data_IF_956840855440
#
_entry.id   IF_956840855440
#
_cell.length_a   1.000
_cell.length_b   1.000
_cell.length_c   1.000
_cell.angle_alpha   90.00
_cell.angle_beta   90.00
_cell.angle_gamma   90.00
#
_symmetry.space_group_name_H-M   'P 1'
#
loop_
_entity.id
_entity.type
_entity.pdbx_description
1 polymer ?
#
# COMPACT_ATOMS: atom_id res chain seq x y z
N UNK A 1 -8.26 -20.26 22.88
CA UNK A 1 -8.93 -19.00 21.36
C UNK A 1 -9.91 -18.19 22.04
N UNK A 2 -11.20 -19.62 22.34
CA UNK A 2 -12.89 -19.48 22.23
C UNK A 2 -13.12 -17.64 23.23
N UNK A 3 -12.37 -18.01 24.74
CA UNK A 3 -12.92 -17.11 25.60
C UNK A 3 -12.13 -15.74 25.10
N UNK A 4 -11.13 -15.73 25.08
CA UNK A 4 -10.17 -14.30 24.82
C UNK A 4 -11.28 -13.83 23.41
N UNK A 5 -11.25 -14.41 22.52
CA UNK A 5 -12.08 -13.92 21.06
C UNK A 5 -13.29 -13.27 21.17
N UNK A 6 -14.60 -14.28 21.48
CA UNK A 6 -15.70 -14.06 22.48
C UNK A 6 -15.73 -12.23 23.57
N UNK A 7 -14.72 -12.57 24.09
CA UNK A 7 -14.78 -11.58 25.10
C UNK A 7 -14.48 -9.96 24.50
N UNK A 8 -13.34 -9.90 23.64
CA UNK A 8 -13.06 -9.02 22.73
C UNK A 8 -14.39 -8.85 21.88
N UNK A 9 -15.07 -9.51 21.01
CA UNK A 9 -15.97 -9.29 20.39
C UNK A 9 -16.99 -8.49 21.64
N UNK A 10 -17.48 -9.10 22.47
CA UNK A 10 -18.85 -8.91 23.32
C UNK A 10 -18.81 -7.37 23.73
N UNK A 11 -17.50 -7.00 24.46
CA UNK A 11 -17.08 -5.91 24.98
C UNK A 11 -17.37 -5.00 24.38
N UNK A 12 -17.67 -3.65 25.04
CA UNK A 12 -17.72 -2.05 25.06
C UNK A 12 -16.44 -2.04 24.27
N UNK A 13 -15.67 -0.49 23.68
CA UNK A 13 -14.92 -0.38 22.95
C UNK A 13 -13.70 0.01 23.40
N UNK A 14 -14.22 0.86 24.73
CA UNK A 14 -12.87 1.60 25.57
C UNK A 14 -12.80 -0.13 26.85
N UNK A 15 -13.59 -1.24 26.73
CA UNK A 15 -12.63 -2.46 27.80
C UNK A 15 -12.08 -3.27 26.28
N UNK A 16 -11.94 -3.67 25.26
CA UNK A 16 -11.63 -4.06 24.53
C UNK A 16 -10.05 -3.69 24.28
N UNK A 17 -9.20 -5.04 24.78
CA UNK A 17 -7.99 -5.01 24.78
C UNK A 17 -6.98 -4.82 23.67
N UNK A 18 -6.07 -3.89 22.92
CA UNK A 18 -5.27 -4.00 21.99
C UNK A 18 -5.04 -5.01 21.70
N UNK A 19 -3.85 -5.71 23.05
CA UNK A 19 -3.13 -6.33 22.82
C UNK A 19 -4.06 -7.63 22.34
N UNK A 20 -5.20 -8.07 22.24
CA UNK A 20 -5.39 -9.43 21.21
C UNK A 20 -5.21 -9.06 20.00
N UNK A 21 -5.10 -8.38 19.87
CA UNK A 21 -4.68 -7.63 17.63
C UNK A 21 -3.44 -8.67 17.72
N UNK A 22 -2.90 -7.92 18.56
CA UNK A 22 -1.17 -8.02 18.63
C UNK A 22 -1.10 -9.32 19.11
N UNK A 23 -1.57 -10.04 19.74
CA UNK A 23 -1.15 -11.54 20.31
C UNK A 23 -1.87 -12.78 19.07
N UNK A 24 -2.82 -12.69 18.39
CA UNK A 24 -3.08 -13.01 16.86
C UNK A 24 -2.50 -12.77 15.68
N UNK A 25 -1.98 -11.73 15.64
CA UNK A 25 -0.78 -11.39 14.92
C UNK A 25 0.43 -11.94 15.15
N UNK A 26 1.03 -11.71 16.05
CA UNK A 26 2.05 -12.51 16.71
C UNK A 26 2.06 -14.51 16.67
N UNK A 27 0.90 -15.04 16.52
CA UNK A 27 0.96 -16.40 16.60
C UNK A 27 0.50 -16.42 15.12
N UNK A 28 -0.13 -15.72 14.10
CA UNK A 28 -0.43 -15.98 12.64
C UNK A 28 1.22 -16.07 12.06
N UNK A 29 2.18 -14.82 12.39
CA UNK A 29 3.89 -14.67 12.21
C UNK A 29 4.16 -15.98 12.57
N UNK A 30 4.38 -16.83 13.90
CA UNK A 30 4.92 -17.77 14.19
C UNK A 30 4.39 -19.26 13.22
N UNK A 31 2.91 -19.28 13.66
CA UNK A 31 2.46 -20.40 12.64
C UNK A 31 2.00 -20.56 11.16
N UNK A 32 2.05 -19.32 10.73
CA UNK A 32 1.79 -18.99 9.36
C UNK A 32 0.53 -19.69 8.80
N UNK A 33 0.90 -20.42 7.81
CA UNK A 33 -0.09 -21.35 7.31
C UNK A 33 -1.27 -22.50 8.05
N UNK A 34 -0.71 -22.77 9.07
CA UNK A 34 -1.37 -24.09 10.30
C UNK A 34 -2.09 -23.08 10.79
N UNK A 35 -1.92 -21.67 11.01
CA UNK A 35 -2.99 -20.75 11.47
C UNK A 35 -4.57 -20.61 10.32
N UNK A 36 -4.48 -21.08 9.05
CA UNK A 36 -5.29 -20.76 8.10
C UNK A 36 -6.92 -21.51 8.40
N UNK A 37 -6.78 -22.23 8.81
CA UNK A 37 -8.39 -22.44 9.45
C UNK A 37 -9.05 -21.72 10.71
N UNK A 38 -8.15 -20.93 11.65
CA UNK A 38 -8.46 -20.19 12.74
C UNK A 38 -8.92 -18.64 12.17
N UNK A 39 -8.25 -18.13 11.10
CA UNK A 39 -8.62 -17.01 10.64
C UNK A 39 -9.32 -16.62 10.48
N UNK A 40 -10.60 -17.21 9.94
CA UNK A 40 -11.84 -16.92 9.67
C UNK A 40 -13.19 -16.93 11.03
N UNK A 41 -12.42 -17.55 12.18
CA UNK A 41 -12.90 -17.01 13.35
C UNK A 41 -12.27 -16.06 14.08
N UNK A 42 -10.96 -15.80 13.56
CA UNK A 42 -10.10 -14.63 14.36
C UNK A 42 -10.65 -13.37 13.78
N UNK A 43 -10.99 -13.14 12.82
CA UNK A 43 -11.48 -12.16 11.80
C UNK A 43 -12.90 -11.47 11.72
N UNK A 44 -13.78 -12.91 11.99
CA UNK A 44 -15.69 -12.46 13.24
C UNK A 44 -15.16 -12.10 13.95
N UNK A 45 -14.57 -12.44 14.82
CA UNK A 45 -14.55 -12.03 16.19
C UNK A 45 -13.98 -10.11 16.28
N UNK A 46 -12.99 -9.90 16.12
CA UNK A 46 -11.85 -8.74 15.86
C UNK A 46 -12.53 -7.84 14.79
N UNK A 47 -12.62 -8.35 13.31
CA UNK A 47 -12.33 -7.02 12.33
C UNK A 47 -13.22 -6.17 12.45
N UNK A 48 -14.52 -6.54 12.19
CA UNK A 48 -15.57 -5.41 12.45
C UNK A 48 -15.75 -4.39 12.93
N UNK A 49 -15.74 -5.10 14.21
CA UNK A 49 -15.82 -4.20 16.14
C UNK A 49 -14.82 -3.28 16.09
N UNK A 50 -13.37 -3.94 15.37
CA UNK A 50 -12.66 -3.13 15.54
C UNK A 50 -12.37 -1.89 14.73
N UNK A 51 -12.51 -1.78 13.21
CA UNK A 51 -12.80 -1.43 11.97
C UNK A 51 -13.77 -0.18 12.56
N UNK A 52 -14.67 -0.11 12.93
CA UNK A 52 -15.73 0.81 13.98
C UNK A 52 -15.54 1.45 14.53
N UNK A 53 -14.05 1.24 15.48
CA UNK A 53 -13.35 1.77 16.63
C UNK A 53 -12.33 2.80 15.83
N UNK A 54 -11.81 2.27 14.86
CA UNK A 54 -10.37 2.83 14.89
C UNK A 54 -11.01 3.92 13.22
N UNK A 55 -11.80 3.93 12.71
CA UNK A 55 -12.14 4.85 11.28
C UNK A 55 -13.47 6.17 11.83
N UNK A 56 -13.40 5.99 13.40
CA UNK A 56 -14.67 7.04 13.64
C UNK A 56 -13.87 8.93 13.10
N UNK A 57 -12.73 8.63 14.05
CA UNK A 57 -11.74 9.97 13.66
C UNK A 57 -10.54 9.23 13.88
N UNK A 58 -9.17 10.37 13.00
CA UNK A 58 -7.51 9.88 13.30
C UNK A 58 -7.41 9.88 14.80
N UNK A 59 -7.90 10.14 16.05
CA UNK A 59 -7.22 10.17 16.94
C UNK A 59 -7.12 9.25 18.00
N UNK A 60 -8.41 8.56 17.96
CA UNK A 60 -8.97 7.77 18.94
C UNK A 60 -8.71 6.47 18.67
N UNK A 61 -8.15 5.82 20.08
CA UNK A 61 -7.39 4.19 19.87
C UNK A 61 -6.43 3.86 18.76
N UNK A 62 -5.31 4.38 19.08
CA UNK A 62 -3.96 4.46 18.23
C UNK A 62 -3.55 3.14 18.15
N UNK A 63 -3.64 2.70 19.57
CA UNK A 63 -2.75 1.25 19.57
C UNK A 63 -3.64 0.00 18.90
N UNK A 64 -5.22 0.19 18.88
CA UNK A 64 -5.81 -0.66 18.33
C UNK A 64 -5.75 -0.37 16.49
N UNK A 65 -5.60 0.51 16.33
CA UNK A 65 -5.15 0.97 14.87
C UNK A 65 -3.86 0.02 14.36
N UNK A 66 -2.92 0.45 15.65
CA UNK A 66 -1.17 -0.13 14.79
C UNK A 66 -1.53 -2.01 14.94
N UNK A 67 -2.06 -2.36 15.90
CA UNK A 67 -1.97 -3.37 15.87
C UNK A 67 -3.24 -4.35 15.30
N UNK A 68 -4.34 -3.79 14.82
CA UNK A 68 -5.02 -4.34 13.46
C UNK A 68 -4.62 -4.17 12.71
N UNK A 69 -3.74 -3.12 11.51
CA UNK A 69 -3.09 -3.06 10.45
C UNK A 69 -2.03 -4.30 10.70
N UNK A 70 -1.29 -4.55 11.59
CA UNK A 70 -0.25 -5.19 12.24
C UNK A 70 -0.39 -6.84 12.15
N UNK A 71 -2.59 -7.30 12.51
CA UNK A 71 -3.08 -8.73 12.23
C UNK A 71 -3.38 -9.06 11.01
N UNK A 72 -3.45 -7.70 10.02
CA UNK A 72 -4.55 -7.57 9.03
C UNK A 72 -3.03 -8.31 7.98
N UNK A 73 -1.87 -7.59 8.09
CA UNK A 73 -1.13 -7.74 7.56
C UNK A 73 -0.22 -8.65 8.00
N UNK A 74 -0.11 -9.62 8.82
CA UNK A 74 -0.33 -10.75 9.64
C UNK A 74 -1.26 -12.14 8.65
N UNK A 75 -2.11 -11.45 8.46
CA UNK A 75 -2.81 -12.28 7.64
C UNK A 75 -2.54 -12.64 6.21
N UNK A 76 -2.76 -11.23 5.78
CA UNK A 76 -2.19 -11.30 4.31
C UNK A 76 -1.28 -11.67 4.08
N UNK A 77 -0.19 -11.93 4.35
CA UNK A 77 1.63 -12.06 4.63
C UNK A 77 0.97 -14.17 4.28
N UNK A 78 0.79 -14.59 5.52
CA UNK A 78 0.74 -15.73 5.87
C UNK A 78 -0.20 -16.86 5.75
N UNK A 79 -1.84 -15.83 5.41
CA UNK A 79 -2.90 -16.53 4.99
C UNK A 79 -3.74 -15.96 3.84
N UNK A 80 -3.11 -15.56 2.96
CA UNK A 80 -4.01 -15.02 1.96
C UNK A 80 -5.01 -16.10 1.70
N UNK A 81 -4.75 -17.08 1.46
CA UNK A 81 -5.68 -17.74 1.02
C UNK A 81 -7.55 -17.93 2.00
N UNK A 82 -7.40 -17.16 3.03
CA UNK A 82 -8.70 -16.71 3.94
C UNK A 82 -9.02 -15.44 3.36
N UNK A 83 -8.18 -14.17 3.11
CA UNK A 83 -8.66 -13.03 2.26
C UNK A 83 -9.60 -14.06 0.98
N UNK A 84 -9.04 -14.63 0.28
CA UNK A 84 -10.12 -15.23 -1.12
C UNK A 84 -11.22 -15.64 -0.69
N UNK A 85 -11.24 -16.34 0.33
CA UNK A 85 -12.65 -16.92 1.09
C UNK A 85 -13.59 -16.22 1.51
N UNK A 86 -13.14 -14.75 1.78
CA UNK A 86 -14.33 -14.11 2.18
C UNK A 86 -15.25 -13.33 1.01
N UNK A 87 -16.85 -13.26 1.21
CA UNK A 87 -17.31 -12.77 0.87
C UNK A 87 -17.20 -11.26 0.33
N UNK A 88 -17.79 -10.64 -0.60
CA UNK A 88 -17.56 -9.77 -1.67
C UNK A 88 -17.64 -8.60 -0.65
N UNK A 89 -18.16 -8.45 0.25
CA UNK A 89 -18.77 -7.71 1.19
C UNK A 89 -17.73 -7.43 2.51
N UNK A 90 -17.20 -8.58 3.04
CA UNK A 90 -16.15 -8.92 3.54
C UNK A 90 -14.41 -8.07 3.15
N UNK A 91 -14.24 -8.67 1.81
CA UNK A 91 -13.62 -8.01 0.79
C UNK A 91 -12.86 -6.65 0.90
N UNK A 92 -14.24 -6.44 0.60
CA UNK A 92 -14.65 -4.73 -0.02
C UNK A 92 -14.20 -4.11 1.37
N UNK A 93 -14.52 -4.20 2.81
CA UNK A 93 -14.84 -3.63 3.71
C UNK A 93 -12.60 -4.04 4.15
N UNK A 94 -11.65 -5.36 3.84
CA UNK A 94 -10.86 -5.32 4.30
C UNK A 94 -9.79 -3.95 2.71
N UNK A 95 -10.35 -3.77 1.63
CA UNK A 95 -10.14 -2.83 0.92
C UNK A 95 -10.38 -1.03 1.34
N UNK A 96 -11.21 -1.56 1.59
CA UNK A 96 -11.62 0.52 2.18
C UNK A 96 -10.90 0.81 3.56
N UNK A 97 -10.69 -0.74 4.69
CA UNK A 97 -9.87 0.02 5.87
C UNK A 97 -8.20 0.22 5.26
N UNK A 98 -7.49 -0.45 4.05
CA UNK A 98 -6.34 -0.29 3.42
C UNK A 98 -6.48 1.10 2.99
N UNK A 99 -7.49 1.72 1.76
CA UNK A 99 -7.53 2.52 1.83
C UNK A 99 -7.38 3.79 2.71
N UNK A 100 -8.43 3.74 3.83
CA UNK A 100 -8.14 4.67 4.57
C UNK A 100 -6.41 4.80 5.79
N UNK A 101 -6.15 3.40 5.81
CA UNK A 101 -5.00 3.53 6.14
C UNK A 101 -3.77 4.17 5.50
N UNK A 102 -3.54 4.36 4.51
CA UNK A 102 -2.68 4.91 3.42
C UNK A 102 -3.00 5.97 3.64
N UNK A 103 -4.37 6.99 3.76
CA UNK A 103 -4.37 8.11 3.90
C UNK A 103 -4.03 8.28 4.98
N UNK A 104 -3.71 7.84 6.14
CA UNK A 104 -3.66 8.37 7.70
C UNK A 104 -2.47 9.21 7.69
N UNK A 105 -2.11 10.11 8.63
CA UNK A 105 -1.52 11.30 9.01
C UNK A 105 -0.51 10.50 9.98
N UNK A 106 -0.53 9.93 10.49
CA UNK A 106 0.17 8.95 11.50
C UNK A 106 1.13 8.11 10.35
N UNK A 107 2.41 8.60 9.90
CA UNK A 107 3.68 8.14 8.97
C UNK A 107 3.47 6.33 9.35
N UNK A 108 3.26 5.73 10.42
CA UNK A 108 3.89 4.68 10.62
C UNK A 108 2.69 3.22 9.91
N UNK A 109 1.38 4.09 9.98
CA UNK A 109 0.02 3.87 9.98
C UNK A 109 -0.32 3.69 8.44
N UNK A 110 0.15 4.48 7.71
CA UNK A 110 -0.02 5.10 6.06
C UNK A 110 1.04 3.90 5.67
N UNK A 111 2.26 3.80 6.32
CA UNK A 111 3.54 3.08 5.48
C UNK A 111 3.00 1.49 5.54
N UNK A 112 2.18 1.32 6.63
CA UNK A 112 1.76 -0.25 6.93
C UNK A 112 0.73 -0.56 5.86
N UNK A 113 -0.27 0.26 5.88
CA UNK A 113 -1.29 0.31 4.60
C UNK A 113 -1.11 0.22 3.29
N UNK A 114 0.30 1.37 2.86
CA UNK A 114 0.67 0.66 1.41
C UNK A 114 1.38 -0.46 1.19
N UNK A 115 2.50 -0.83 2.01
CA UNK A 115 3.04 -1.89 2.61
C UNK A 115 2.01 -3.47 2.48
N UNK A 116 1.12 -3.37 3.18
CA UNK A 116 -0.20 -4.38 3.30
C UNK A 116 -0.39 -4.11 1.60
N UNK A 117 -0.81 -3.42 1.17
CA UNK A 117 -1.60 -3.34 -0.13
C UNK A 117 -0.69 -3.58 -1.24
N UNK A 118 0.31 -3.24 -1.20
CA UNK A 118 1.78 -3.99 -2.10
C UNK A 118 1.58 -5.56 -2.06
N UNK A 119 1.39 -6.48 -0.80
CA UNK A 119 1.56 -7.70 -0.68
C UNK A 119 0.26 -7.91 -1.14
N UNK A 120 -0.74 -7.44 -0.89
CA UNK A 120 -2.28 -8.18 -1.26
C UNK A 120 -1.98 -8.28 -2.67
N UNK A 121 -1.99 -7.07 -3.18
CA UNK A 121 -1.62 -6.95 -4.81
C UNK A 121 -1.06 -7.88 -5.83
N UNK A 122 -0.05 -8.16 -5.07
CA UNK A 122 0.97 -9.15 -5.46
C UNK A 122 0.71 -10.56 -5.28
N UNK A 123 0.11 -11.15 -4.06
CA UNK A 123 -0.76 -12.24 -4.03
C UNK A 123 -2.13 -12.52 -4.70
N UNK A 124 -2.84 -11.62 -5.56
CA UNK A 124 -3.70 -11.58 -5.93
C UNK A 124 -3.12 -11.84 -7.61
N UNK A 125 -2.54 -11.53 -8.22
CA UNK A 125 -2.12 -11.52 -9.41
C UNK A 125 -1.19 -13.31 -9.33
N UNK A 126 -0.91 -13.67 -8.55
CA UNK A 126 -0.32 -15.29 -8.06
C UNK A 126 -1.40 -15.88 -7.69
N UNK A 127 -2.40 -15.99 -7.19
CA UNK A 127 -3.40 -16.51 -7.00
C UNK A 127 -4.99 -17.18 -7.76
N UNK A 128 -4.62 -16.95 -9.42
CA UNK A 128 -6.10 -17.03 -10.04
C UNK A 128 -7.44 -16.11 -9.94
N UNK A 129 -7.02 -15.50 -9.42
CA UNK A 129 -8.33 -14.53 -9.12
C UNK A 129 -8.23 -12.88 -9.31
N UNK A 130 -7.21 -12.93 -9.96
CA UNK A 130 -6.72 -11.65 -10.58
C UNK A 130 -7.81 -10.93 -11.42
N UNK A 131 -7.85 -11.50 -12.28
CA UNK A 131 -9.23 -10.68 -13.24
C UNK A 131 -10.87 -9.90 -12.59
N UNK A 132 -11.23 -11.01 -11.94
CA UNK A 132 -12.21 -10.77 -10.62
C UNK A 132 -11.70 -9.66 -9.73
N UNK A 133 -10.62 -9.43 -8.87
CA UNK A 133 -10.35 -8.56 -8.19
C UNK A 133 -10.12 -7.30 -8.75
N UNK A 134 -9.36 -7.37 -9.60
CA UNK A 134 -8.97 -5.98 -10.48
C UNK A 134 -10.36 -5.18 -11.23
N UNK A 135 -10.91 -6.21 -11.46
CA UNK A 135 -12.37 -5.29 -12.32
C UNK A 135 -13.05 -5.04 -11.42
N UNK A 136 -13.06 -5.28 -9.98
CA UNK A 136 -13.69 -4.71 -8.87
C UNK A 136 -13.10 -3.53 -8.48
N UNK A 137 -11.31 -3.65 -8.46
CA UNK A 137 -10.56 -2.70 -7.38
C UNK A 137 -9.82 -2.17 -8.17
N UNK A 138 -9.62 -2.26 -9.09
CA UNK A 138 -7.96 -1.36 -10.07
C UNK A 138 -8.33 0.53 -9.74
N UNK A 139 -9.15 0.60 -10.39
CA UNK A 139 -9.77 1.79 -10.73
C UNK A 139 -9.73 2.97 -9.79
N UNK A 140 -10.22 2.28 -8.40
CA UNK A 140 -10.11 2.50 -7.58
C UNK A 140 -9.18 2.61 -6.39
N UNK A 141 -8.28 1.41 -6.51
CA UNK A 141 -6.97 1.86 -6.23
C UNK A 141 -6.06 2.71 -6.93
N UNK A 142 -6.20 2.71 -8.00
CA UNK A 142 -5.49 3.76 -9.06
C UNK A 142 -5.72 5.32 -8.33
N UNK A 143 -6.92 5.89 -8.30
CA UNK A 143 -7.55 6.65 -7.93
C UNK A 143 -7.25 7.22 -6.92
N UNK A 144 -7.01 6.52 -5.53
CA UNK A 144 -6.90 6.29 -4.07
C UNK A 144 -5.41 6.82 -4.70
N UNK A 145 -4.35 6.13 -5.02
CA UNK A 145 -2.75 6.18 -4.31
C UNK A 145 -2.69 7.26 -5.20
N UNK A 146 -3.05 7.71 -6.37
CA UNK A 146 -2.68 8.94 -6.95
C UNK A 146 -2.82 10.00 -6.36
N UNK A 147 -4.48 10.59 -5.52
CA UNK A 147 -5.02 11.38 -4.33
C UNK A 147 -4.05 11.30 -3.72
N UNK A 148 -3.48 10.38 -2.91
CA UNK A 148 -2.54 10.46 -1.72
C UNK A 148 -1.24 11.02 -2.24
N UNK A 149 -0.75 10.40 -3.23
CA UNK A 149 0.86 10.67 -3.51
C UNK A 149 0.73 11.98 -4.07
N UNK A 150 0.00 12.38 -4.33
CA UNK A 150 -0.35 14.06 -4.44
C UNK A 150 -0.72 15.14 -3.92
N UNK A 151 -0.84 14.82 -2.46
CA UNK A 151 -0.96 14.91 -1.03
C UNK A 151 0.68 15.45 -0.77
N UNK A 152 0.90 16.69 -0.33
CA UNK A 152 2.19 17.22 -0.10
C UNK A 152 2.53 16.36 1.83
N UNK A 153 1.57 15.73 2.04
CA UNK A 153 1.49 15.41 3.49
C UNK A 153 1.83 13.68 3.34
N UNK A 154 1.62 13.67 2.12
CA UNK A 154 2.15 12.19 2.39
C UNK A 154 3.65 11.66 1.66
N UNK A 155 4.56 12.69 1.05
CA UNK A 155 5.90 12.16 0.64
C UNK A 155 6.92 11.06 1.43
N UNK A 156 6.94 10.89 2.66
CA UNK A 156 7.52 10.37 3.41
C UNK A 156 6.72 8.88 2.71
N UNK A 157 5.58 8.65 2.39
CA UNK A 157 5.27 7.43 1.71
C UNK A 157 5.66 6.97 -0.09
N UNK A 158 6.44 8.00 -0.33
CA UNK A 158 6.53 7.85 -1.78
C UNK A 158 7.34 6.94 -2.64
N UNK A 159 8.01 6.20 -1.77
CA UNK A 159 8.43 5.10 -2.46
C UNK A 159 7.47 4.23 -2.39
N UNK A 160 6.32 3.99 -1.86
CA UNK A 160 5.55 2.80 -1.91
C UNK A 160 4.73 2.79 -2.60
N UNK A 161 4.14 4.41 -2.80
CA UNK A 161 3.04 4.77 -4.00
C UNK A 161 3.69 4.84 -5.57
N UNK A 162 4.92 4.41 -5.43
CA UNK A 162 5.66 4.56 -6.77
C UNK A 162 5.75 2.71 -6.74
N UNK A 163 5.74 2.22 -6.12
CA UNK A 163 5.73 0.34 -6.24
C UNK A 163 4.10 0.09 -6.16
N UNK A 164 3.34 0.33 -5.94
CA UNK A 164 1.59 0.15 -5.86
C UNK A 164 1.70 0.67 -6.96
N UNK A 165 1.70 1.83 -8.11
CA UNK A 165 1.37 2.31 -9.32
C UNK A 165 2.30 1.30 -10.26
N UNK A 166 3.58 1.04 -9.90
CA UNK A 166 4.27 0.47 -11.13
C UNK A 166 3.16 -1.28 -11.12
N UNK A 167 3.22 -1.69 -9.76
CA UNK A 167 2.36 -2.81 -9.70
C UNK A 167 1.06 -3.00 -10.54
N UNK A 168 0.65 -1.42 -10.48
CA UNK A 168 -0.85 -1.85 -11.23
C UNK A 168 -0.49 -2.01 -12.82
N UNK A 169 0.39 -1.01 -12.84
CA UNK A 169 0.72 -0.71 -14.64
C UNK A 169 1.29 -1.74 -15.08
N UNK A 170 2.21 -2.26 -14.56
CA UNK A 170 2.57 -4.13 -14.82
C UNK A 170 1.01 -5.11 -14.97
N UNK A 171 0.50 -4.90 -13.79
CA UNK A 171 -0.34 -6.55 -14.07
C UNK A 171 -1.65 -5.84 -15.54
N UNK A 172 -1.97 -4.48 -15.61
CA UNK A 172 -2.97 -4.69 -17.07
C UNK A 172 -2.31 -5.43 -17.89
N UNK A 173 -1.22 -6.05 -18.26
CA UNK A 173 -0.63 -6.93 -19.65
C UNK A 173 -1.06 -8.17 -19.10
N UNK A 174 -1.39 -8.33 -18.06
CA UNK A 174 -1.88 -9.94 -17.49
C UNK A 174 -3.44 -10.02 -17.65
N UNK A 175 -4.06 -9.34 -17.60
CA UNK A 175 -5.21 -9.20 -17.18
C UNK A 175 -6.34 -9.61 -18.74
N UNK A 176 -7.43 -10.52 -18.77
CA UNK A 176 -7.95 -11.09 -19.79
C UNK A 176 -9.21 -10.57 -19.77
N UNK A 177 -10.12 -10.06 -18.03
CA UNK A 177 -11.33 -9.56 -18.46
C UNK A 177 -10.78 -7.94 -18.09
N UNK A 178 -11.91 -7.02 -19.12
CA UNK A 178 -11.92 -5.57 -19.40
C UNK A 178 -12.21 -5.16 -17.97
N UNK A 179 -11.35 -4.09 -17.74
CA UNK A 179 -11.12 -3.12 -16.35
C UNK A 179 -12.44 -1.99 -16.65
N UNK A 180 -12.85 -1.98 -17.65
CA UNK A 180 -14.24 -1.31 -18.17
C UNK A 180 -15.18 -1.72 -18.38
N UNK A 181 -16.78 -1.24 -18.19
CA UNK A 181 -17.76 -1.55 -18.49
C UNK A 181 -18.31 -1.00 -20.13
N UNK A 182 -18.27 -1.78 -20.83
CA UNK A 182 -18.73 -1.52 -22.37
C UNK A 182 -19.91 -0.58 -22.58
N UNK A 183 -20.87 -1.06 -21.78
CA UNK A 183 -21.82 0.48 -21.69
C UNK A 183 -21.63 1.59 -20.81
N UNK A 184 -20.83 1.71 -19.81
CA UNK A 184 -20.36 3.11 -19.50
C UNK A 184 -19.61 3.54 -20.49
N UNK A 185 -18.23 3.17 -21.66
CA UNK A 185 -17.91 4.22 -22.18
C UNK A 185 -18.43 4.51 -24.00
N UNK A 186 -18.03 5.84 -24.08
CA UNK A 186 -18.61 5.96 -25.26
C UNK A 186 -17.82 5.88 -26.75
N UNK A 187 -16.55 5.13 -26.61
CA UNK A 187 -15.89 4.04 -27.61
C UNK A 187 -15.52 3.30 -27.27
N UNK A 188 -15.17 1.60 -27.69
CA UNK A 188 -14.79 -0.03 -27.47
C UNK A 188 -13.01 0.68 -27.49
N UNK A 189 -12.48 0.07 -26.20
CA UNK A 189 -11.07 0.16 -26.18
C UNK A 189 -11.02 -1.30 -26.63
N UNK A 190 -9.22 -1.59 -27.08
CA UNK A 190 -9.09 -2.43 -27.69
C UNK A 190 -8.57 -3.33 -26.98
N UNK A 191 -8.47 -2.47 -25.47
CA UNK A 191 -7.03 -3.34 -24.63
C UNK A 191 -7.24 -2.70 -23.11
N UNK A 192 -6.80 -3.34 -21.90
CA UNK A 192 -6.81 -2.56 -20.79
C UNK A 192 -5.91 -1.65 -20.54
N UNK A 193 -4.70 -1.53 -21.62
CA UNK A 193 -3.81 -0.62 -21.40
C UNK A 193 -4.24 0.58 -22.18
N UNK A 194 -4.74 0.88 -23.42
CA UNK A 194 -5.36 1.88 -23.80
C UNK A 194 -6.04 2.19 -22.57
N UNK A 195 -6.77 1.51 -22.13
CA UNK A 195 -8.32 1.67 -21.28
C UNK A 195 -7.62 3.12 -19.82
N UNK A 196 -6.96 2.16 -19.58
CA UNK A 196 -6.17 3.03 -17.90
C UNK A 196 -5.17 3.89 -18.49
N UNK A 197 -4.43 4.05 -19.91
CA UNK A 197 -3.89 4.97 -20.04
C UNK A 197 -4.94 6.53 -20.22
N UNK A 198 -6.17 6.09 -21.30
CA UNK A 198 -7.23 7.19 -20.89
C UNK A 198 -7.63 7.57 -19.76
N UNK A 199 -8.18 6.40 -19.02
CA UNK A 199 -8.33 6.78 -17.38
C UNK A 199 -7.50 7.32 -16.74
N UNK A 200 -6.41 7.53 -16.78
CA UNK A 200 -5.14 7.74 -16.30
C UNK A 200 -5.12 9.35 -16.28
N UNK A 201 -5.40 9.79 -17.55
CA UNK A 201 -5.22 10.70 -18.76
C UNK A 201 -6.11 11.99 -18.41
N UNK A 202 -7.54 11.49 -18.03
CA UNK A 202 -8.81 11.89 -17.63
C UNK A 202 -8.63 12.09 -15.82
N UNK A 203 -8.31 11.62 -15.27
CA UNK A 203 -7.85 11.12 -13.48
C UNK A 203 -6.79 12.49 -13.59
N UNK A 204 -5.91 12.48 -13.90
CA UNK A 204 -4.37 13.72 -13.65
C UNK A 204 -5.40 15.20 -14.44
N UNK A 205 -5.60 14.88 -15.42
CA UNK A 205 -5.84 16.46 -16.22
C UNK A 205 -7.16 16.77 -15.35
N UNK A 206 -8.30 16.53 -14.59
CA UNK A 206 -9.07 17.07 -13.56
C UNK A 206 -8.30 17.32 -12.61
N UNK A 207 -7.53 16.37 -11.43
CA UNK A 207 -7.04 16.67 -10.23
C UNK A 207 -5.76 17.90 -10.63
N UNK A 208 -5.20 18.35 -11.52
CA UNK A 208 -4.21 19.25 -11.86
C UNK A 208 -4.41 19.94 -13.12
N UNK A 209 -5.47 21.08 -12.70
CA UNK A 209 -5.69 21.84 -13.95
C UNK A 209 -4.56 22.60 -14.19
N UNK A 210 -3.97 22.98 -13.53
CA UNK A 210 -2.34 23.80 -14.12
C UNK A 210 -1.59 23.05 -14.98
N UNK A 211 -1.65 21.60 -15.42
CA UNK A 211 -1.08 20.95 -16.47
C UNK A 211 -1.42 20.79 -17.59
N UNK A 212 -1.10 21.29 -18.61
CA UNK A 212 -1.54 21.17 -20.12
C UNK A 212 -2.27 20.01 -20.41
N UNK A 213 -2.94 19.36 -21.41
CA UNK A 213 -3.42 18.22 -21.34
C UNK A 213 -1.87 17.06 -22.14
N UNK A 214 -1.18 17.83 -22.79
CA UNK A 214 -0.13 17.37 -23.33
C UNK A 214 1.08 16.70 -22.42
N UNK A 215 1.27 17.59 -21.74
CA UNK A 215 2.30 17.18 -20.37
C UNK A 215 1.73 16.39 -19.87
N UNK A 216 0.38 15.99 -19.09
CA UNK A 216 -0.47 15.33 -18.58
C UNK A 216 -0.18 13.92 -19.39
N UNK A 217 -0.54 13.71 -20.60
CA UNK A 217 -0.37 12.78 -21.61
C UNK A 217 0.89 12.46 -21.65
N UNK A 218 1.83 12.92 -22.22
CA UNK A 218 3.37 12.56 -21.78
C UNK A 218 3.96 11.63 -20.57
N UNK A 219 3.27 12.32 -19.53
CA UNK A 219 3.58 11.68 -18.12
C UNK A 219 3.06 10.52 -17.98
N UNK A 220 1.78 10.29 -18.79
CA UNK A 220 0.95 9.04 -18.69
C UNK A 220 1.87 7.79 -19.70
N UNK A 221 1.97 8.62 -20.77
CA UNK A 221 3.16 7.27 -22.03
C UNK A 221 4.08 7.04 -21.10
N UNK A 222 4.84 8.20 -20.61
CA UNK A 222 6.33 8.03 -19.54
C UNK A 222 6.22 6.77 -18.45
N UNK A 223 5.01 6.87 -18.06
CA UNK A 223 4.84 5.76 -16.96
C UNK A 223 4.61 3.90 -17.67
N UNK A 224 3.73 4.18 -18.75
CA UNK A 224 3.37 2.86 -19.47
C UNK A 224 4.81 2.03 -19.93
N UNK A 225 5.20 3.38 -20.64
CA UNK A 225 6.88 3.14 -21.38
C UNK A 225 8.02 2.21 -20.38
N UNK A 226 7.83 2.96 -19.25
CA UNK A 226 8.50 2.64 -18.39
C UNK A 226 8.46 1.35 -17.13
N UNK A 227 7.19 0.86 -17.36
CA UNK A 227 6.69 0.18 -16.22
C UNK A 227 7.03 -1.12 -15.88
N UNK A 228 8.17 -1.59 -16.53
CA UNK A 228 9.08 -2.64 -16.04
C UNK A 228 10.61 -2.07 -15.25
N UNK A 229 10.63 -0.57 -15.59
CA UNK A 229 12.42 -0.26 -15.43
C UNK A 229 11.88 0.47 -14.34
N UNK A 230 12.13 0.41 -12.79
CA UNK A 230 11.84 0.97 -11.67
C UNK A 230 12.80 2.24 -10.89
N UNK A 231 13.23 2.26 -11.79
CA UNK A 231 14.21 3.64 -11.69
C UNK A 231 13.69 4.62 -12.64
N UNK A 232 12.82 4.23 -13.52
CA UNK A 232 12.51 5.41 -14.58
C UNK A 232 11.04 5.55 -14.48
N UNK A 233 10.20 5.21 -14.12
CA UNK A 233 9.17 5.13 -13.72
C UNK A 233 9.54 5.79 -12.20
N UNK A 234 9.63 5.87 -11.60
CA UNK A 234 9.79 6.47 -10.15
C UNK A 234 10.11 8.09 -11.06
N UNK A 235 11.13 8.14 -11.57
CA UNK A 235 11.46 9.36 -11.86
C UNK A 235 10.31 10.11 -12.83
N UNK A 236 9.88 9.48 -13.57
CA UNK A 236 8.74 10.43 -14.84
C UNK A 236 7.12 10.63 -13.03
N UNK A 237 7.27 10.11 -12.41
CA UNK A 237 6.13 10.19 -11.04
C UNK A 237 7.11 11.69 -10.44
N UNK A 238 8.31 11.59 -10.10
CA UNK A 238 9.29 12.55 -9.59
C UNK A 238 9.14 13.67 -10.27
N UNK A 239 9.26 13.82 -11.18
CA UNK A 239 9.34 14.80 -12.29
C UNK A 239 7.94 15.12 -12.54
N UNK A 240 6.75 14.84 -12.58
CA UNK A 240 5.15 15.05 -12.59
C UNK A 240 5.03 15.65 -11.06
N UNK A 241 5.34 15.28 -10.24
CA UNK A 241 5.18 15.62 -8.58
C UNK A 241 6.23 17.27 -8.44
N UNK A 242 6.94 17.07 -8.77
CA UNK A 242 8.03 18.36 -9.30
C UNK A 242 7.54 19.95 -9.87
N UNK A 243 6.75 19.53 -10.78
CA UNK A 243 6.45 20.29 -11.81
C UNK A 243 5.16 20.88 -11.23
N UNK A 244 4.06 19.74 -10.43
CA UNK A 244 2.98 20.74 -9.91
C UNK A 244 3.29 21.11 -9.47
N UNK A 245 2.51 22.98 -9.22
CA UNK A 245 2.50 23.80 -8.68
C UNK A 245 2.83 23.47 -6.90
N UNK A 246 2.20 22.59 -6.37
CA UNK A 246 1.80 22.22 -5.24
C UNK A 246 3.77 21.81 -4.14
N UNK A 247 3.97 21.55 -5.41
CA UNK A 247 5.21 20.67 -4.81
C UNK A 247 6.31 21.49 -5.14
N UNK A 248 6.14 22.52 -6.32
CA UNK A 248 7.01 23.43 -7.15
C UNK A 248 8.01 24.14 -5.67
N UNK A 249 7.19 24.60 -4.98
CA UNK A 249 7.10 25.65 -3.84
C UNK A 249 7.63 25.06 -2.46
N UNK A 250 7.89 23.56 -2.35
CA UNK A 250 8.41 22.78 -1.23
C UNK A 250 9.83 22.13 -0.85
N UNK A 251 10.20 21.99 0.20
CA UNK A 251 11.30 21.19 -0.13
C UNK A 251 10.96 19.66 -0.13
N UNK A 252 11.31 19.02 -1.32
CA UNK A 252 11.04 17.95 -1.42
C UNK A 252 12.12 17.18 -1.60
N UNK A 253 13.18 17.10 -0.37
CA UNK A 253 14.34 15.67 -0.01
C UNK A 253 13.35 14.59 0.15
N UNK A 254 12.13 14.67 0.97
CA UNK A 254 11.09 13.15 0.82
C UNK A 254 11.35 12.32 -0.50
N UNK A 255 11.32 12.72 -1.35
CA UNK A 255 11.29 12.22 -2.56
C UNK A 255 12.44 11.53 -3.15
N UNK A 256 13.39 11.83 -2.28
CA UNK A 256 14.63 11.41 -2.58
C UNK A 256 15.17 10.49 -1.71
N UNK A 257 14.52 10.41 -0.31
CA UNK A 257 14.83 9.49 0.68
C UNK A 257 15.48 8.31 0.46
N UNK A 258 15.17 7.29 -0.39
CA UNK A 258 15.65 6.16 -0.84
C UNK A 258 17.40 6.40 -1.64
N UNK A 259 17.27 7.31 -2.07
CA UNK A 259 18.73 7.70 -3.15
C UNK A 259 19.62 8.13 -2.09
N UNK A 260 19.31 9.28 -0.85
CA UNK A 260 20.02 9.29 0.34
C UNK A 260 20.60 7.87 0.97
N UNK A 261 19.73 6.74 1.13
CA UNK A 261 19.61 6.01 2.15
C UNK A 261 20.92 5.00 1.50
N UNK A 262 20.98 5.09 0.53
CA UNK A 262 21.07 4.05 -0.59
C UNK A 262 22.69 4.45 -0.98
N UNK A 263 22.86 6.15 -1.36
CA UNK A 263 24.48 6.67 -0.84
C UNK A 263 24.92 6.36 -0.23
N UNK A 264 24.13 6.94 1.45
CA UNK A 264 24.89 6.56 2.79
C UNK A 264 25.69 5.17 2.92
N UNK A 265 24.49 4.41 2.42
CA UNK A 265 25.29 3.05 2.63
C UNK A 265 26.14 2.22 1.94
N UNK A 266 26.36 2.40 0.63
CA UNK A 266 27.70 2.95 -0.13
C UNK A 266 28.58 3.42 0.23
N UNK A 267 28.74 4.83 0.97
CA UNK A 267 29.98 5.31 1.55
C UNK A 267 30.06 4.50 2.61
N UNK A 268 29.31 4.05 3.52
CA UNK A 268 29.52 3.41 4.70
C UNK A 268 30.40 2.64 4.18
N UNK A 269 29.95 1.40 3.34
CA UNK A 269 30.83 0.18 2.76
C UNK A 269 31.63 0.18 2.30
N UNK A 270 32.43 1.36 1.79
CA UNK A 270 33.54 2.12 1.11
C UNK A 270 34.42 2.61 2.34
N UNK A 271 34.23 3.22 3.32
CA UNK A 271 34.50 3.33 4.69
C UNK A 271 35.07 1.87 5.56
N UNK A 272 33.92 1.12 5.49
CA UNK A 272 34.37 -0.50 5.82
C UNK A 272 35.85 -1.10 5.13
N UNK A 273 35.38 -1.13 3.50
CA UNK A 273 36.50 -1.21 3.19
C UNK A 273 37.95 -1.36 3.11
N UNK A 274 38.02 -0.19 3.98
CA UNK A 274 39.79 0.89 4.57
C UNK A 274 39.77 0.98 5.91
N UNK A 275 40.84 -0.26 6.13
CA UNK A 275 41.50 -0.45 7.24
C UNK A 275 42.00 0.77 8.23
N UNK A 276 41.27 1.15 9.49
CA UNK A 276 41.63 2.49 10.14
C UNK A 276 40.50 3.32 9.95
N UNK A 277 40.37 3.60 9.00
CA UNK A 277 38.74 4.61 8.60
C UNK A 277 38.14 4.76 9.58
N UNK A 278 37.39 3.38 9.89
CA UNK A 278 36.37 3.26 11.34
C UNK A 278 36.46 3.34 12.56
N UNK A 279 36.68 3.92 13.67
CA UNK A 279 36.89 3.57 15.18
C UNK A 279 36.42 2.09 15.48
N UNK A 280 37.29 1.47 16.17
CA UNK A 280 36.88 0.36 16.82
C UNK A 280 35.40 0.27 17.45
N UNK A 281 34.91 1.30 18.35
CA UNK A 281 33.86 0.84 19.10
C UNK A 281 32.70 1.08 18.13
N UNK A 282 32.77 1.70 17.35
CA UNK A 282 32.15 1.99 16.12
C UNK A 282 31.15 0.32 15.55
N UNK A 283 32.29 -0.60 15.28
CA UNK A 283 32.32 -1.82 15.08
C UNK A 283 32.06 -2.74 16.28
N UNK A 284 31.66 -2.22 17.10
CA UNK A 284 31.43 -3.32 18.34
C UNK A 284 30.04 -3.17 18.65
N UNK A 285 29.13 -1.95 18.28
CA UNK A 285 27.68 -1.69 19.23
C UNK A 285 27.00 -2.56 17.64
N UNK A 286 28.01 -3.10 16.59
CA UNK A 286 26.87 -3.85 16.07
C UNK A 286 26.58 -5.36 15.89
N UNK A 287 27.45 -5.95 16.32
CA UNK A 287 27.90 -7.44 16.95
C UNK A 287 26.54 -7.44 17.81
N UNK A 288 25.86 -6.60 18.47
CA UNK A 288 24.75 -6.74 19.29
C UNK A 288 23.63 -6.94 19.31
N UNK A 289 23.56 -5.99 18.25
CA UNK A 289 21.76 -5.77 17.53
C UNK A 289 21.40 -6.40 16.55
N UNK A 290 21.92 -7.87 15.97
CA UNK A 290 21.96 -8.63 15.11
C UNK A 290 21.31 -10.06 15.21
#
# INVERSE_FOLDING_TARGET
MDPILADYARNVPDARESEVLSLFATIINKYKGEMLEDVPRIFEAVFQCTLEMITKNFEDYPEHRLKFFSLLRAIGTHCFQALIQLSSQQLKLVIDSINWAFRHTERNIAETGLSLLLEILKNFQASGFQNQFYKTYFLNIEQEIFAVLTDTFHKPGFKLHVLVLQHLFCVVDGLTEPLWDASSVPYQYTDNAMFVRDYTIKLLGSSFPNMTPTEVTKFVDGLLSSKHDLPSFKNHIRDFLVQSKEFSAQDNKDLYAEEAAAQRERERQRMLAIPGLIAPSELQDEMVDS
#
